data_IF_401042066566
#
_entry.id   IF_401042066566
#
_cell.length_a   1.000
_cell.length_b   1.000
_cell.length_c   1.000
_cell.angle_alpha   90.00
_cell.angle_beta   90.00
_cell.angle_gamma   90.00
#
_symmetry.space_group_name_H-M   'P 1'
#
loop_
_entity.id
_entity.type
_entity.pdbx_description
1 polymer ?
#
# COMPACT_ATOMS: atom_id res chain seq x y z
N UNK A 1 -60.19 55.66 -50.59
CA UNK A 1 -58.67 56.43 -50.24
C UNK A 1 -58.27 55.30 -49.19
N UNK A 2 -57.88 54.22 -49.83
CA UNK A 2 -57.11 53.16 -48.92
C UNK A 2 -55.66 53.27 -48.87
N UNK A 3 -54.94 53.65 -47.77
CA UNK A 3 -53.59 53.36 -47.62
C UNK A 3 -52.75 52.12 -47.35
N UNK A 4 -52.38 51.62 -48.26
CA UNK A 4 -51.67 50.11 -47.83
C UNK A 4 -50.24 50.80 -47.37
N UNK A 5 -49.92 50.33 -46.23
CA UNK A 5 -48.33 49.97 -45.41
C UNK A 5 -47.89 48.84 -45.67
N UNK A 6 -46.30 49.10 -46.47
CA UNK A 6 -45.52 48.02 -46.81
C UNK A 6 -45.11 47.70 -45.47
N UNK A 7 -44.71 46.52 -44.83
CA UNK A 7 -44.09 46.31 -44.00
C UNK A 7 -42.50 45.57 -44.69
N UNK A 8 -41.77 45.82 -44.07
CA UNK A 8 -39.90 45.40 -44.26
C UNK A 8 -40.20 44.17 -43.60
N UNK A 9 -39.28 43.16 -43.87
CA UNK A 9 -39.07 42.19 -43.00
C UNK A 9 -37.42 42.20 -42.28
N UNK A 10 -37.08 42.23 -41.07
CA UNK A 10 -35.81 42.53 -40.80
C UNK A 10 -35.17 41.08 -40.51
N UNK A 11 -34.06 41.32 -41.24
CA UNK A 11 -33.26 39.97 -40.92
C UNK A 11 -33.10 39.60 -39.92
N UNK A 12 -32.44 39.02 -39.33
CA UNK A 12 -31.88 38.36 -37.82
C UNK A 12 -30.80 37.36 -38.06
N UNK A 13 -29.86 38.62 -37.77
CA UNK A 13 -28.19 37.64 -38.58
C UNK A 13 -28.02 37.34 -37.20
N UNK A 14 -28.14 35.35 -37.33
CA UNK A 14 -27.75 34.77 -36.04
C UNK A 14 -26.19 34.70 -36.21
N UNK A 15 -25.16 35.24 -35.05
CA UNK A 15 -24.10 34.89 -35.07
C UNK A 15 -24.08 33.81 -34.00
N UNK A 16 -23.40 32.53 -34.91
CA UNK A 16 -23.02 31.40 -34.80
C UNK A 16 -21.42 31.76 -33.95
N UNK A 17 -21.21 32.00 -32.39
CA UNK A 17 -19.97 31.89 -31.97
C UNK A 17 -19.66 30.30 -31.67
N UNK A 18 -18.29 30.13 -32.41
CA UNK A 18 -17.72 28.67 -32.65
C UNK A 18 -16.91 28.77 -31.48
N UNK A 19 -17.11 28.26 -30.31
CA UNK A 19 -16.37 28.20 -28.70
C UNK A 19 -15.10 27.24 -29.50
N UNK A 20 -14.33 27.47 -30.02
CA UNK A 20 -12.88 26.26 -30.21
C UNK A 20 -12.62 26.38 -28.74
N UNK A 21 -13.09 24.73 -28.00
CA UNK A 21 -12.53 23.96 -27.02
C UNK A 21 -11.46 23.74 -27.68
N UNK A 22 -10.08 24.47 -27.17
CA UNK A 22 -8.50 23.50 -27.56
C UNK A 22 -8.77 22.60 -26.44
N UNK A 23 -8.97 21.24 -26.71
CA UNK A 23 -8.20 19.97 -26.34
C UNK A 23 -6.87 20.42 -25.89
N UNK A 24 -6.64 20.87 -24.51
CA UNK A 24 -5.48 20.50 -24.43
C UNK A 24 -4.26 19.16 -24.67
N UNK A 25 -3.54 19.25 -25.52
CA UNK A 25 -2.98 17.79 -26.54
C UNK A 25 -2.31 17.38 -24.90
N UNK A 26 -2.53 16.43 -24.88
CA UNK A 26 -1.77 15.63 -23.75
C UNK A 26 -0.96 15.14 -23.91
N UNK A 27 0.31 15.85 -23.64
CA UNK A 27 1.90 14.95 -24.35
C UNK A 27 1.57 14.04 -24.20
N UNK A 28 2.10 13.00 -24.52
CA UNK A 28 2.06 11.36 -25.11
C UNK A 28 2.54 11.29 -23.57
N UNK A 29 2.42 10.01 -22.61
CA UNK A 29 2.79 9.41 -21.64
C UNK A 29 4.64 8.85 -21.69
N UNK A 30 5.68 9.56 -21.73
CA UNK A 30 6.97 8.75 -21.63
C UNK A 30 6.72 7.18 -21.56
N UNK A 31 7.42 6.89 -22.53
CA UNK A 31 7.63 5.42 -22.86
C UNK A 31 7.84 5.02 -21.57
N UNK A 32 7.70 3.65 -21.22
CA UNK A 32 8.56 3.31 -19.56
C UNK A 32 10.20 2.63 -20.51
N UNK A 33 10.82 3.32 -19.05
CA UNK A 33 11.79 2.93 -19.40
C UNK A 33 13.06 1.48 -18.78
N UNK A 34 13.60 1.08 -19.77
CA UNK A 34 13.90 -0.50 -19.43
C UNK A 34 15.48 -0.90 -19.60
N UNK A 35 16.17 -2.14 -18.99
CA UNK A 35 17.92 -1.97 -19.43
C UNK A 35 18.57 -1.00 -18.83
N UNK A 36 19.64 -0.60 -19.13
CA UNK A 36 20.64 0.76 -18.70
C UNK A 36 20.05 2.39 -18.65
N UNK A 37 18.89 2.14 -19.24
CA UNK A 37 18.54 3.61 -19.33
C UNK A 37 17.38 3.70 -18.01
N UNK A 38 17.15 2.69 -17.33
CA UNK A 38 16.44 2.82 -15.90
C UNK A 38 17.50 2.61 -14.67
N UNK A 39 18.33 1.86 -15.33
CA UNK A 39 19.30 1.78 -14.50
C UNK A 39 19.95 3.00 -13.37
N UNK A 40 20.19 3.41 -14.94
CA UNK A 40 20.95 4.98 -14.56
C UNK A 40 19.99 5.95 -14.28
N UNK A 41 18.44 5.68 -14.57
CA UNK A 41 17.68 6.40 -13.70
C UNK A 41 17.52 6.44 -11.77
N UNK A 42 17.40 5.07 -11.58
CA UNK A 42 17.78 4.64 -10.16
C UNK A 42 18.95 5.20 -9.89
N UNK A 43 20.20 4.81 -10.32
CA UNK A 43 21.15 5.25 -9.52
C UNK A 43 21.39 6.85 -9.60
N UNK A 44 20.89 7.45 -10.52
CA UNK A 44 20.40 8.94 -10.23
C UNK A 44 19.37 9.32 -9.24
N UNK A 45 18.23 9.00 -9.05
CA UNK A 45 17.67 9.53 -7.70
C UNK A 45 18.02 9.03 -6.82
N UNK A 46 18.50 7.64 -6.55
CA UNK A 46 19.38 7.58 -4.90
C UNK A 46 20.44 8.26 -4.76
N UNK A 47 21.15 8.67 -5.73
CA UNK A 47 22.02 9.63 -5.37
C UNK A 47 21.47 11.03 -4.83
N UNK A 48 20.41 11.55 -5.95
CA UNK A 48 20.13 12.67 -5.23
C UNK A 48 19.42 12.83 -4.06
N UNK A 49 18.73 11.75 -3.93
CA UNK A 49 17.77 11.46 -2.73
C UNK A 49 18.35 10.92 -1.22
N UNK A 50 19.65 10.73 -1.55
CA UNK A 50 20.08 10.07 -0.33
C UNK A 50 20.04 9.05 -0.17
N UNK A 51 19.86 7.79 -0.74
CA UNK A 51 19.42 6.66 -0.51
C UNK A 51 20.51 5.09 -0.53
N UNK A 52 20.89 4.81 0.46
CA UNK A 52 22.05 3.91 0.41
C UNK A 52 22.12 3.05 -0.55
N UNK A 53 21.17 2.01 -0.29
CA UNK A 53 20.45 0.83 -0.78
C UNK A 53 18.94 0.62 -1.44
N UNK A 54 18.51 0.26 -2.59
CA UNK A 54 17.79 -0.14 -3.03
C UNK A 54 17.44 -1.51 -4.19
N UNK A 55 16.37 -2.09 -4.06
CA UNK A 55 16.18 -3.16 -5.04
C UNK A 55 14.69 -3.16 -5.41
N UNK A 56 14.75 -3.62 -6.91
CA UNK A 56 13.81 -3.29 -7.78
C UNK A 56 13.58 -4.43 -8.57
N UNK A 57 12.30 -4.71 -8.64
CA UNK A 57 12.07 -5.85 -9.24
C UNK A 57 10.17 -5.06 -10.54
N UNK A 58 10.55 -4.98 -11.88
CA UNK A 58 9.69 -5.22 -12.82
C UNK A 58 8.99 -6.23 -13.73
N UNK A 59 7.95 -6.31 -13.06
CA UNK A 59 7.01 -7.72 -14.14
C UNK A 59 6.12 -6.92 -14.85
N UNK A 60 6.61 -7.76 -15.64
CA UNK A 60 5.20 -7.86 -17.21
C UNK A 60 4.62 -8.80 -17.47
N UNK A 61 3.50 -8.61 -17.81
CA UNK A 61 2.32 -10.02 -18.20
C UNK A 61 2.49 -11.01 -17.01
N UNK A 62 2.88 -10.29 -15.83
CA UNK A 62 3.29 -11.51 -14.25
C UNK A 62 4.51 -12.28 -14.76
N UNK A 63 5.61 -11.66 -15.38
CA UNK A 63 7.07 -12.22 -15.31
C UNK A 63 7.69 -10.88 -14.86
N UNK A 64 8.29 -11.56 -14.63
CA UNK A 64 9.91 -10.83 -13.81
C UNK A 64 10.73 -10.52 -15.05
N UNK A 65 10.72 -9.14 -15.82
CA UNK A 65 11.35 -9.02 -16.63
C UNK A 65 13.00 -7.82 -16.65
N UNK A 66 12.55 -7.48 -15.47
CA UNK A 66 13.86 -6.76 -14.38
C UNK A 66 13.70 -7.12 -12.57
N UNK A 67 15.21 -7.03 -12.26
CA UNK A 67 15.40 -7.49 -11.28
C UNK A 67 16.93 -7.43 -10.94
N UNK A 68 17.10 -6.08 -10.41
CA UNK A 68 18.22 -5.21 -10.14
C UNK A 68 18.35 -4.74 -8.25
N UNK A 69 19.45 -4.75 -8.17
CA UNK A 69 19.76 -4.46 -6.64
C UNK A 69 20.97 -3.42 -7.01
N UNK A 70 21.11 -2.08 -6.41
CA UNK A 70 21.66 -1.02 -6.40
C UNK A 70 22.19 -0.46 -4.78
N UNK A 71 23.61 0.32 -4.91
CA UNK A 71 23.92 0.36 -3.71
C UNK A 71 24.48 -0.46 -2.70
N UNK A 72 24.38 -0.12 -1.23
CA UNK A 72 24.78 -0.78 -0.61
C UNK A 72 23.45 -1.11 0.95
N UNK A 73 23.90 -2.65 1.49
CA UNK A 73 23.18 -2.92 2.11
C UNK A 73 23.91 -2.94 4.10
N UNK A 74 25.06 -2.79 3.72
CA UNK A 74 25.70 -1.93 4.67
C UNK A 74 26.55 -1.05 4.30
N UNK A 75 26.26 0.39 4.28
CA UNK A 75 27.51 1.46 4.01
C UNK A 75 28.76 1.56 4.94
N UNK A 76 28.83 1.34 6.28
CA UNK A 76 30.21 0.73 7.21
C UNK A 76 30.97 0.08 6.70
N UNK A 77 30.71 -1.21 6.59
CA UNK A 77 31.27 -2.33 5.78
C UNK A 77 31.53 -2.12 4.01
N UNK A 78 31.06 -1.14 3.49
CA UNK A 78 30.26 -1.30 2.06
C UNK A 78 30.36 -2.57 1.36
N UNK A 79 29.43 -3.49 2.16
CA UNK A 79 28.81 -4.44 1.30
C UNK A 79 27.78 -4.05 0.16
N UNK A 80 27.85 -4.86 -0.55
CA UNK A 80 26.73 -4.64 -1.81
C UNK A 80 25.56 -4.85 -1.38
N UNK A 81 24.73 -4.26 -1.98
CA UNK A 81 23.32 -5.01 -1.62
C UNK A 81 23.33 -5.88 -3.07
N UNK A 82 22.20 -6.62 -2.95
CA UNK A 82 21.85 -7.90 -3.72
C UNK A 82 20.65 -8.67 -3.91
N UNK A 83 20.23 -8.83 -5.08
CA UNK A 83 18.61 -9.69 -4.61
C UNK A 83 18.41 -10.63 -3.62
N UNK A 84 19.16 -10.85 -3.26
CA UNK A 84 19.22 -11.95 -2.57
C UNK A 84 19.27 -11.74 -0.58
N UNK A 85 19.57 -10.15 -1.10
CA UNK A 85 19.42 -9.34 0.39
C UNK A 85 18.22 -9.14 1.29
N UNK A 86 18.50 -9.87 2.22
CA UNK A 86 17.14 -9.58 3.04
C UNK A 86 16.81 -8.43 3.72
N UNK A 87 15.58 -8.02 3.66
CA UNK A 87 15.16 -6.77 3.91
C UNK A 87 14.02 -6.98 4.81
N UNK A 88 13.93 -5.54 5.50
CA UNK A 88 12.29 -5.68 6.61
C UNK A 88 11.16 -5.16 5.60
N UNK A 89 10.43 -6.38 5.28
CA UNK A 89 9.50 -5.86 4.02
C UNK A 89 7.74 -5.15 5.01
N UNK A 90 8.15 -4.96 6.57
CA UNK A 90 7.25 -4.22 7.62
C UNK A 90 6.13 -3.85 6.65
N UNK A 91 4.61 -3.53 6.40
CA UNK A 91 3.63 -3.67 5.78
C UNK A 91 3.39 -4.44 4.73
N UNK A 92 3.92 -4.51 3.99
CA UNK A 92 4.02 -6.04 3.06
C UNK A 92 3.73 -7.13 3.13
N UNK A 93 3.83 -7.59 4.93
CA UNK A 93 3.29 -8.87 4.99
C UNK A 93 2.10 -8.79 5.38
N UNK A 94 1.04 -7.13 5.49
CA UNK A 94 -0.31 -7.34 5.36
C UNK A 94 -1.00 -8.10 4.07
N UNK A 95 -0.43 -7.35 3.06
CA UNK A 95 -0.79 -8.22 1.86
C UNK A 95 -0.29 -9.71 1.55
N UNK A 96 0.60 -10.22 2.00
CA UNK A 96 0.58 -11.98 2.04
C UNK A 96 -0.22 -12.42 3.20
N UNK A 97 -0.37 -11.99 3.96
CA UNK A 97 -1.20 -12.42 5.04
C UNK A 97 -2.56 -12.08 4.22
N UNK A 98 -3.30 -11.24 3.81
CA UNK A 98 -4.61 -11.27 3.24
C UNK A 98 -4.93 -12.32 1.73
N UNK A 99 -3.81 -12.39 1.01
CA UNK A 99 -3.78 -13.68 0.23
C UNK A 99 -3.64 -15.01 1.11
N UNK A 100 -3.16 -14.98 2.39
CA UNK A 100 -2.97 -16.55 3.12
C UNK A 100 -4.88 -16.39 3.69
N UNK A 101 -5.06 -15.47 4.30
CA UNK A 101 -6.50 -15.66 4.75
C UNK A 101 -7.46 -16.26 3.67
N UNK A 102 -7.17 -15.20 2.41
CA UNK A 102 -8.41 -16.19 1.26
C UNK A 102 -8.29 -17.51 0.76
N UNK A 103 -7.18 -18.19 1.46
CA UNK A 103 -7.10 -19.28 1.08
C UNK A 103 -7.96 -20.36 2.30
N UNK A 104 -8.10 -19.68 3.23
CA UNK A 104 -9.17 -20.37 4.83
C UNK A 104 -10.51 -19.76 4.17
N UNK A 105 -10.71 -18.74 3.66
CA UNK A 105 -12.31 -18.32 2.66
C UNK A 105 -12.68 -19.19 2.06
N UNK A 106 -11.30 -19.64 0.85
CA UNK A 106 -11.81 -20.08 -0.44
C UNK A 106 -11.97 -22.12 0.00
N UNK A 107 -11.24 -22.48 1.23
CA UNK A 107 -11.45 -23.62 2.10
C UNK A 107 -13.00 -23.89 3.01
N UNK A 108 -13.76 -22.80 3.13
CA UNK A 108 -14.94 -22.21 4.01
C UNK A 108 -14.75 -22.17 5.31
N UNK A 109 -13.55 -22.07 5.70
CA UNK A 109 -12.77 -21.89 7.58
C UNK A 109 -13.28 -21.03 7.73
N UNK A 110 -12.97 -20.00 6.87
CA UNK A 110 -12.94 -18.70 7.28
C UNK A 110 -14.35 -17.68 6.74
N UNK A 111 -15.18 -17.17 7.35
CA UNK A 111 -16.21 -16.33 6.28
C UNK A 111 -15.68 -15.09 6.94
N UNK A 112 -15.82 -14.10 5.50
CA UNK A 112 -15.77 -12.60 5.43
C UNK A 112 -16.51 -11.53 6.31
N UNK A 113 -17.55 -12.11 6.10
CA UNK A 113 -18.96 -11.42 6.82
C UNK A 113 -19.14 -11.72 8.28
N UNK A 114 -18.47 -13.19 8.85
CA UNK A 114 -19.18 -13.64 9.76
C UNK A 114 -18.23 -12.83 10.99
N UNK A 115 -19.40 -12.35 11.78
CA UNK A 115 -18.50 -11.59 13.20
C UNK A 115 -17.22 -12.75 13.62
N UNK A 116 -16.51 -12.20 14.44
CA UNK A 116 -15.49 -12.53 14.99
C UNK A 116 -15.74 -13.47 16.31
N UNK A 117 -16.52 -12.66 16.70
CA UNK A 117 -17.32 -13.44 17.99
C UNK A 117 -18.03 -14.75 17.76
N UNK A 118 -18.21 -15.43 16.59
CA UNK A 118 -18.48 -16.78 16.48
C UNK A 118 -17.53 -17.45 15.98
N UNK A 119 -15.95 -17.23 16.20
CA UNK A 119 -14.89 -18.10 16.21
C UNK A 119 -14.30 -18.13 17.40
N UNK A 120 -14.91 -17.20 18.42
CA UNK A 120 -13.93 -17.27 19.93
C UNK A 120 -14.44 -17.99 20.90
N UNK A 121 -14.52 -19.29 21.51
CA UNK A 121 -14.29 -19.60 22.48
C UNK A 121 -14.97 -19.01 23.77
N UNK A 122 -14.32 -17.77 23.78
CA UNK A 122 -15.05 -17.37 24.99
C UNK A 122 -15.30 -15.45 24.60
N UNK A 123 -15.79 -14.42 25.20
CA UNK A 123 -15.86 -13.24 24.59
C UNK A 123 -14.31 -12.96 24.36
N UNK A 124 -13.88 -11.59 23.21
CA UNK A 124 -13.18 -10.77 23.30
C UNK A 124 -12.46 -10.49 24.64
N UNK A 125 -13.36 -10.21 25.32
CA UNK A 125 -12.55 -8.79 26.20
C UNK A 125 -11.93 -9.82 27.66
N UNK A 126 -12.48 -11.22 27.18
CA UNK A 126 -12.03 -11.85 28.39
C UNK A 126 -10.47 -12.82 27.80
N UNK A 127 -10.08 -12.44 27.12
CA UNK A 127 -8.34 -12.06 26.95
C UNK A 127 -7.76 -10.90 27.30
N UNK A 128 -6.63 -11.17 28.22
CA UNK A 128 -6.10 -9.94 28.62
C UNK A 128 -5.57 -9.05 27.47
N UNK A 129 -5.22 -9.40 26.57
CA UNK A 129 -4.50 -8.66 25.34
C UNK A 129 -5.48 -7.57 24.75
N UNK A 130 -7.19 -7.67 24.95
CA UNK A 130 -8.08 -7.06 24.51
C UNK A 130 -9.13 -6.94 26.54
N UNK A 131 -8.84 -7.15 26.71
CA UNK A 131 -9.25 -6.48 28.34
C UNK A 131 -9.85 -5.05 28.41
N UNK A 132 -8.97 -4.27 27.18
CA UNK A 132 -9.59 -2.97 26.91
C UNK A 132 -10.88 -2.07 26.61
N UNK A 133 -11.50 -3.48 26.13
CA UNK A 133 -12.58 -3.86 25.28
C UNK A 133 -13.95 -4.13 26.05
N UNK A 134 -13.54 -4.33 27.19
CA UNK A 134 -14.93 -4.72 28.22
C UNK A 134 -15.83 -3.29 28.51
N UNK A 135 -17.08 -4.02 28.52
CA UNK A 135 -18.20 -3.27 28.08
C UNK A 135 -18.49 -2.30 26.89
N UNK A 136 -17.69 -2.55 25.67
CA UNK A 136 -17.62 -1.64 24.52
C UNK A 136 -17.95 -2.80 23.41
N UNK A 137 -19.64 -2.95 23.36
CA UNK A 137 -20.28 -4.42 22.45
C UNK A 137 -19.62 -4.02 20.81
N UNK A 138 -18.98 -3.03 20.42
CA UNK A 138 -18.78 -3.05 19.37
C UNK A 138 -17.86 -3.88 18.12
N UNK A 139 -16.96 -4.74 19.57
CA UNK A 139 -16.19 -5.80 18.85
C UNK A 139 -17.03 -6.84 18.19
N UNK A 140 -18.00 -7.11 18.84
CA UNK A 140 -19.04 -8.16 17.96
C UNK A 140 -19.42 -7.63 16.75
N UNK A 141 -19.49 -6.04 15.99
CA UNK A 141 -19.75 -6.06 14.87
C UNK A 141 -18.96 -6.38 13.46
N UNK A 142 -17.38 -6.16 14.53
CA UNK A 142 -15.85 -6.75 13.54
C UNK A 142 -15.79 -8.38 12.98
N UNK A 143 -15.70 -8.29 11.82
CA UNK A 143 -15.88 -9.22 10.46
C UNK A 143 -14.16 -9.30 10.17
N UNK A 144 -13.92 -10.60 9.82
CA UNK A 144 -12.55 -10.72 8.61
C UNK A 144 -12.85 -9.47 7.93
N UNK A 145 -13.42 -9.15 6.82
CA UNK A 145 -13.60 -8.37 5.82
C UNK A 145 -13.41 -6.84 6.61
N UNK A 146 -14.29 -6.39 7.66
CA UNK A 146 -13.99 -4.75 8.53
C UNK A 146 -12.00 -5.22 9.00
N UNK A 147 -12.12 -6.00 9.31
CA UNK A 147 -10.46 -6.12 9.84
C UNK A 147 -9.37 -5.79 8.87
N UNK A 148 -9.34 -6.64 7.46
CA UNK A 148 -8.76 -6.38 6.43
C UNK A 148 -8.66 -5.23 5.49
N UNK A 149 -10.31 -4.75 5.15
CA UNK A 149 -10.35 -3.00 4.81
C UNK A 149 -9.99 -2.29 5.88
N UNK A 150 -8.82 -2.46 6.73
CA UNK A 150 -9.03 -1.27 7.81
C UNK A 150 -10.32 0.02 8.12
N UNK A 151 -11.19 -0.84 8.27
CA UNK A 151 -12.49 0.22 8.57
C UNK A 151 -12.70 -0.53 10.24
N UNK A 152 -12.04 -0.73 10.95
CA UNK A 152 -12.09 -1.84 12.30
C UNK A 152 -12.43 -0.81 13.50
N UNK A 153 -11.81 0.49 13.49
CA UNK A 153 -12.61 1.63 14.39
C UNK A 153 -11.55 2.15 15.21
N UNK A 154 -10.02 0.79 14.97
CA UNK A 154 -8.75 1.18 15.95
C UNK A 154 -7.93 2.16 15.19
N UNK A 155 -7.46 2.87 16.55
CA UNK A 155 -6.03 3.17 15.63
C UNK A 155 -4.80 1.90 15.03
N UNK A 156 -4.21 2.87 14.51
CA UNK A 156 -2.71 1.74 13.78
C UNK A 156 -1.84 0.71 14.61
N UNK A 157 -2.05 1.32 15.54
CA UNK A 157 -1.29 0.69 17.25
C UNK A 157 -1.97 1.04 18.69
N UNK A 158 -2.59 0.70 19.31
CA UNK A 158 -3.24 1.38 20.86
C UNK A 158 -2.55 2.33 21.26
N UNK A 159 -0.99 2.57 21.51
CA UNK A 159 -0.01 3.60 21.61
C UNK A 159 -0.24 5.05 20.82
N UNK A 160 -0.63 4.77 19.36
CA UNK A 160 -1.00 5.69 18.48
C UNK A 160 -2.52 6.87 18.75
N UNK A 161 -2.42 8.09 19.44
CA UNK A 161 -3.35 8.42 19.70
C UNK A 161 -3.78 9.77 19.06
N UNK A 162 -5.22 10.76 18.81
CA UNK A 162 -4.74 11.45 18.24
C UNK A 162 -4.33 12.84 18.62
N UNK A 163 -4.04 12.51 19.63
CA UNK A 163 -2.73 13.38 20.61
C UNK A 163 -1.59 13.11 20.49
N UNK A 164 -0.97 12.33 20.28
CA UNK A 164 0.19 11.86 19.95
C UNK A 164 0.05 10.39 20.58
N UNK A 165 1.68 9.78 20.69
CA UNK A 165 2.05 8.86 21.16
C UNK A 165 1.52 8.95 22.77
N UNK A 166 0.94 7.75 23.45
CA UNK A 166 0.88 7.41 24.80
C UNK A 166 1.56 6.14 24.79
N UNK A 167 2.27 5.75 25.74
CA UNK A 167 2.91 4.19 26.19
C UNK A 167 2.00 3.75 26.68
N UNK A 168 1.12 3.99 27.92
CA UNK A 168 0.04 3.22 28.13
C UNK A 168 -1.12 3.40 27.13
N UNK A 169 -1.39 3.78 25.97
CA UNK A 169 -1.82 3.80 25.22
C UNK A 169 -3.20 2.35 25.31
N UNK A 170 -4.49 2.53 25.20
CA UNK A 170 -5.60 1.65 25.31
C UNK A 170 -6.15 1.18 24.08
N UNK A 171 -6.36 -0.09 23.73
CA UNK A 171 -7.41 -0.26 22.63
C UNK A 171 -8.87 0.22 22.97
N UNK A 172 -9.01 0.84 22.16
CA UNK A 172 -10.86 1.59 21.65
C UNK A 172 -10.66 1.75 20.17
N UNK A 173 -12.34 1.17 19.99
CA UNK A 173 -13.15 2.38 18.96
C UNK A 173 -13.09 3.67 19.04
N UNK A 174 -12.53 4.31 17.60
CA UNK A 174 -12.64 5.85 17.83
C UNK A 174 -14.21 5.97 16.88
N UNK A 175 -14.23 5.10 16.35
CA UNK A 175 -15.65 5.32 14.95
C UNK A 175 -16.00 4.23 14.90
N UNK A 176 -17.41 3.56 14.75
CA UNK A 176 -18.00 2.65 14.40
C UNK A 176 -17.56 1.90 13.33
N UNK A 177 -16.99 0.21 13.81
CA UNK A 177 -16.39 -0.17 12.44
C UNK A 177 -17.21 -0.65 11.17
N UNK A 178 -16.91 -0.56 9.83
CA UNK A 178 -17.02 -0.48 8.54
C UNK A 178 -17.65 0.71 8.04
N UNK A 179 -17.34 1.77 9.02
CA UNK A 179 -18.15 3.03 8.72
C UNK A 179 -17.06 4.07 7.63
N UNK A 180 -15.99 3.98 8.32
CA UNK A 180 -14.45 4.70 7.68
C UNK A 180 -12.85 3.80 7.62
N UNK A 181 -12.20 4.26 6.32
CA UNK A 181 -11.47 3.90 6.29
C UNK A 181 -10.49 4.24 7.24
N UNK A 182 -9.21 3.89 8.45
CA UNK A 182 -8.23 4.29 8.84
C UNK A 182 -7.38 3.21 9.34
N UNK A 183 -6.16 3.54 8.42
CA UNK A 183 -5.28 2.54 8.88
C UNK A 183 -5.11 1.60 10.22
N UNK A 184 -5.04 0.64 10.05
CA UNK A 184 -5.12 -0.47 11.73
C UNK A 184 -4.20 -1.95 11.83
N UNK A 185 -3.02 -1.69 11.73
CA UNK A 185 -2.05 -2.90 12.23
C UNK A 185 -3.03 -3.63 13.75
N UNK A 186 -3.26 -2.57 14.54
CA UNK A 186 -4.19 -3.66 15.58
C UNK A 186 -5.43 -4.48 14.79
N UNK A 187 -6.25 -3.64 14.06
CA UNK A 187 -6.82 -4.86 13.52
C UNK A 187 -6.35 -5.86 13.04
N UNK A 188 -5.19 -5.82 12.00
CA UNK A 188 -4.84 -7.25 11.54
C UNK A 188 -3.82 -8.28 12.30
N UNK A 189 -3.54 -7.38 13.74
CA UNK A 189 -3.59 -8.42 14.41
C UNK A 189 -4.54 -8.65 15.42
N UNK A 190 -5.66 -8.46 15.29
CA UNK A 190 -6.74 -9.44 16.04
C UNK A 190 -7.33 -10.15 14.70
N UNK A 191 -6.78 -9.87 13.98
CA UNK A 191 -7.81 -10.99 12.81
C UNK A 191 -6.55 -12.33 12.73
N UNK A 192 -5.26 -11.98 12.97
CA UNK A 192 -4.25 -13.22 13.29
C UNK A 192 -4.77 -13.85 14.46
N UNK A 193 -4.91 -13.09 15.78
CA UNK A 193 -5.30 -13.77 16.81
C UNK A 193 -6.68 -14.61 16.88
N UNK A 194 -7.44 -13.99 16.16
CA UNK A 194 -9.06 -14.73 15.76
C UNK A 194 -8.70 -16.25 15.17
N UNK A 195 -7.82 -16.03 14.10
CA UNK A 195 -7.37 -17.16 13.11
C UNK A 195 -6.72 -18.13 14.32
N UNK A 196 -5.85 -17.99 15.30
CA UNK A 196 -5.44 -18.64 15.95
C UNK A 196 -5.64 -19.48 17.04
N UNK A 197 -7.10 -18.54 17.63
CA UNK A 197 -7.42 -18.85 19.07
C UNK A 197 -8.90 -19.14 18.64
N UNK A 198 -9.34 -18.83 17.64
CA UNK A 198 -10.93 -19.70 17.33
C UNK A 198 -10.68 -20.75 16.20
N UNK A 199 -10.12 -20.79 14.91
CA UNK A 199 -9.70 -21.72 14.25
C UNK A 199 -9.22 -22.26 14.49
N UNK A 200 -7.40 -22.52 15.69
CA UNK A 200 -6.73 -23.32 16.08
C UNK A 200 -5.39 -23.63 15.25
N UNK A 201 -5.73 -22.24 13.85
CA UNK A 201 -4.69 -22.40 12.57
C UNK A 201 -3.44 -21.74 12.84
N UNK A 202 -2.41 -22.08 13.11
CA UNK A 202 -0.64 -21.47 13.28
C UNK A 202 -0.90 -20.14 12.14
N UNK A 203 -0.95 -19.14 11.90
CA UNK A 203 -1.01 -18.11 10.95
C UNK A 203 0.35 -17.98 10.52
N UNK A 204 2.07 -18.41 10.98
CA UNK A 204 2.93 -18.35 10.53
C UNK A 204 3.32 -19.40 9.57
N UNK A 205 2.90 -20.93 10.26
CA UNK A 205 2.73 -22.28 9.25
C UNK A 205 1.67 -21.86 7.97
N UNK A 206 0.76 -21.02 8.25
CA UNK A 206 -0.70 -20.76 6.84
C UNK A 206 0.10 -19.83 6.11
N UNK A 207 0.84 -18.62 6.46
CA UNK A 207 1.90 -17.78 5.74
C UNK A 207 2.60 -18.63 4.95
N UNK A 208 3.51 -19.70 5.59
CA UNK A 208 4.69 -20.24 4.93
C UNK A 208 4.35 -21.33 3.76
N UNK A 209 3.11 -22.04 4.01
CA UNK A 209 2.43 -23.23 3.25
C UNK A 209 1.76 -22.16 2.06
N UNK A 210 0.73 -21.90 2.10
CA UNK A 210 0.11 -20.62 1.46
C UNK A 210 0.86 -19.66 0.61
N UNK A 211 2.02 -18.87 1.02
CA UNK A 211 2.52 -17.39 0.32
C UNK A 211 4.18 -18.12 0.09
N UNK A 212 4.80 -18.27 1.24
CA UNK A 212 6.18 -18.43 0.58
C UNK A 212 6.76 -19.92 0.16
N UNK A 213 6.00 -20.92 0.66
CA UNK A 213 6.16 -22.22 -0.01
C UNK A 213 6.13 -22.45 -1.59
N UNK A 214 4.54 -21.69 -1.75
CA UNK A 214 3.73 -21.65 -3.19
C UNK A 214 4.20 -20.59 -4.25
N UNK A 215 5.10 -19.85 -3.64
CA UNK A 215 5.90 -18.69 -4.44
C UNK A 215 7.58 -19.06 -4.71
N UNK A 216 7.75 -20.09 -4.13
CA UNK A 216 9.16 -20.14 -4.05
C UNK A 216 10.38 -19.38 -3.25
N UNK A 217 8.87 -18.45 -2.25
CA UNK A 217 9.98 -17.30 -1.68
C UNK A 217 10.68 -18.13 -0.47
N UNK A 218 11.99 -18.41 -0.70
CA UNK A 218 12.96 -19.16 0.30
C UNK A 218 14.31 -18.59 0.90
N UNK A 219 14.12 -16.96 0.76
CA UNK A 219 14.58 -16.29 1.76
C UNK A 219 13.64 -15.06 2.31
N UNK A 220 12.29 -15.94 3.11
CA UNK A 220 11.48 -14.82 3.45
C UNK A 220 11.01 -16.08 4.68
N UNK A 221 10.66 -14.98 5.63
CA UNK A 221 9.79 -15.63 7.14
C UNK A 221 9.52 -14.48 7.69
N UNK A 222 8.27 -14.99 8.75
CA UNK A 222 7.55 -13.81 9.65
C UNK A 222 8.06 -13.91 10.55
N UNK A 223 9.00 -14.62 11.25
CA UNK A 223 10.31 -14.29 12.33
C UNK A 223 11.95 -14.07 11.73
N UNK A 224 12.50 -13.91 13.13
CA UNK A 224 14.11 -14.03 12.52
C UNK A 224 14.73 -15.80 12.19
N UNK A 225 15.55 -15.88 11.12
CA UNK A 225 16.35 -16.64 11.46
C UNK A 225 17.58 -16.28 11.06
N UNK A 226 18.62 -17.23 11.90
CA UNK A 226 20.11 -16.75 11.66
C UNK A 226 20.70 -16.79 10.66
N UNK A 227 20.23 -17.39 9.49
CA UNK A 227 20.48 -17.76 8.07
C UNK A 227 20.66 -16.24 7.44
N UNK A 228 19.74 -15.46 8.14
CA UNK A 228 19.89 -14.38 7.35
C UNK A 228 20.80 -13.58 7.45
N UNK A 229 21.42 -13.53 8.56
CA UNK A 229 22.33 -12.60 9.55
C UNK A 229 23.34 -12.54 7.68
N UNK A 230 23.69 -13.33 7.62
CA UNK A 230 25.31 -12.99 6.40
C UNK A 230 24.71 -12.18 5.54
N UNK A 231 23.67 -11.97 5.29
CA UNK A 231 23.13 -11.41 3.53
C UNK A 231 21.96 -9.97 4.08
N UNK A 232 21.91 -9.86 5.29
CA UNK A 232 20.93 -8.82 5.87
C UNK A 232 21.46 -7.33 5.36
N UNK A 233 20.40 -6.56 5.01
CA UNK A 233 20.66 -5.01 4.92
C UNK A 233 20.15 -4.56 6.16
N UNK A 234 20.98 -3.43 6.62
CA UNK A 234 20.92 -2.35 8.02
C UNK A 234 20.16 -0.94 7.44
N UNK A 235 19.13 -0.81 8.20
CA UNK A 235 18.15 0.83 7.99
C UNK A 235 19.30 1.56 8.26
N UNK A 236 18.77 2.43 7.03
CA UNK A 236 19.16 4.16 7.59
C UNK A 236 17.94 5.08 7.56
N UNK A 237 18.01 5.84 8.80
CA UNK A 237 17.53 7.29 8.83
C UNK A 237 17.77 8.25 7.87
N UNK A 238 17.29 9.01 7.69
CA UNK A 238 16.74 10.12 6.48
C UNK A 238 18.24 10.81 6.68
N UNK A 239 19.02 11.27 7.39
CA UNK A 239 20.56 11.87 7.68
C UNK A 239 21.68 10.58 7.43
N UNK A 240 21.12 9.24 7.08
CA UNK A 240 22.00 7.69 6.98
C UNK A 240 22.72 7.64 7.99
N UNK A 241 22.04 7.72 9.12
CA UNK A 241 22.52 7.18 10.47
C UNK A 241 22.04 5.68 10.52
N UNK A 242 22.79 4.60 10.72
CA UNK A 242 22.46 3.27 10.87
C UNK A 242 21.90 2.92 12.06
N UNK A 243 20.19 2.32 11.64
CA UNK A 243 18.86 2.01 12.70
C UNK A 243 19.61 0.58 13.17
N UNK A 244 20.24 -0.48 12.54
CA UNK A 244 20.35 -1.72 12.70
C UNK A 244 18.97 -2.69 12.02
N UNK A 245 19.02 -4.06 12.18
CA UNK A 245 17.97 -4.28 12.24
C UNK A 245 17.05 -5.09 13.45
N UNK A 246 15.86 -5.35 13.38
CA UNK A 246 15.07 -5.67 14.53
C UNK A 246 14.70 -7.27 14.29
N UNK A 247 15.62 -7.92 15.16
CA UNK A 247 15.07 -9.49 15.20
C UNK A 247 13.97 -9.62 15.41
N UNK A 248 12.44 -10.19 15.00
CA UNK A 248 11.18 -10.42 15.66
C UNK A 248 11.47 -11.63 15.49
N UNK A 249 11.19 -12.55 17.37
CA UNK A 249 10.73 -13.50 17.85
C UNK A 249 9.87 -13.86 17.51
N UNK A 250 8.54 -13.49 17.26
CA UNK A 250 7.49 -13.67 16.87
C UNK A 250 6.25 -13.28 15.62
N UNK A 251 5.28 -13.89 15.15
CA UNK A 251 4.50 -13.37 14.17
C UNK A 251 3.93 -12.96 14.66
N UNK A 252 3.94 -11.66 13.59
CA UNK A 252 2.82 -10.49 13.38
C UNK A 252 2.23 -10.26 11.82
N UNK A 253 1.04 -10.30 11.81
CA UNK A 253 0.14 -10.76 10.48
C UNK A 253 0.43 -8.56 10.00
N UNK A 254 0.47 -8.15 10.60
CA UNK A 254 0.38 -6.53 10.80
C UNK A 254 1.89 -5.69 10.60
N UNK A 255 3.40 -6.82 10.28
CA UNK A 255 4.59 -6.18 9.73
C UNK A 255 5.72 -6.91 10.31
N UNK A 256 5.62 -8.56 10.44
CA UNK A 256 6.88 -8.71 11.07
C UNK A 256 8.06 -9.77 9.75
N UNK A 257 7.23 -10.00 8.55
CA UNK A 257 7.93 -10.26 7.45
C UNK A 257 9.03 -9.55 7.26
N UNK A 258 10.47 -10.51 6.90
CA UNK A 258 11.34 -10.42 6.21
C UNK A 258 11.64 -10.72 5.56
N UNK A 259 11.87 -10.24 3.98
CA UNK A 259 12.21 -10.77 2.68
C UNK A 259 13.19 -10.35 2.11
N UNK A 260 12.96 -10.87 0.34
CA UNK A 260 14.05 -10.14 -0.35
C UNK A 260 13.22 -9.73 -1.94
N UNK A 261 13.58 -8.67 -2.78
CA UNK A 261 13.25 -8.31 -4.03
C UNK A 261 12.95 -9.95 -4.77
N UNK A 262 13.55 -10.75 -4.83
CA UNK A 262 13.34 -11.95 -5.69
C UNK A 262 11.83 -12.59 -5.31
N UNK A 263 11.89 -12.87 -3.92
CA UNK A 263 10.82 -13.60 -3.36
C UNK A 263 9.45 -12.69 -3.09
N UNK A 264 9.66 -11.59 -2.97
CA UNK A 264 8.45 -10.35 -3.50
C UNK A 264 7.77 -10.40 -4.71
N UNK A 265 8.81 -10.50 -5.29
CA UNK A 265 8.77 -10.15 -6.88
C UNK A 265 8.06 -11.29 -7.63
N UNK A 266 8.16 -13.07 -6.84
CA UNK A 266 7.74 -14.03 -7.38
C UNK A 266 6.18 -14.14 -6.63
N UNK A 267 5.77 -13.44 -5.77
CA UNK A 267 4.65 -13.15 -4.91
C UNK A 267 3.57 -12.45 -5.77
N UNK A 268 4.23 -11.20 -6.43
CA UNK A 268 3.53 -10.44 -7.09
C UNK A 268 3.60 -10.74 -8.10
N UNK A 269 4.26 -11.61 -9.31
CA UNK A 269 3.96 -12.17 -10.47
C UNK A 269 2.94 -12.93 -9.99
N UNK A 270 2.96 -14.31 -9.48
CA UNK A 270 2.18 -14.95 -9.04
C UNK A 270 0.67 -14.44 -8.80
N UNK A 271 0.49 -13.71 -7.73
CA UNK A 271 -0.95 -12.76 -7.46
C UNK A 271 -1.13 -11.99 -8.41
N UNK A 272 -0.42 -11.30 -9.52
CA UNK A 272 -0.88 -10.92 -11.06
C UNK A 272 -1.64 -12.10 -11.67
N UNK A 273 -1.23 -13.03 -12.17
CA UNK A 273 -1.63 -14.53 -12.97
C UNK A 273 -2.59 -14.82 -12.43
N UNK A 274 -2.99 -14.74 -10.48
CA UNK A 274 -3.78 -15.19 -10.22
C UNK A 274 -3.43 -16.78 -10.27
N UNK A 275 -2.29 -17.16 -9.84
CA UNK A 275 -1.76 -18.31 -9.25
C UNK A 275 -2.29 -18.72 -7.54
N UNK A 276 -2.73 -19.88 -7.38
CA UNK A 276 -3.26 -20.48 -6.38
C UNK A 276 -4.27 -19.87 -5.72
N UNK A 277 -5.02 -18.87 -6.05
CA UNK A 277 -6.48 -18.61 -5.28
C UNK A 277 -7.44 -18.39 -6.95
N UNK A 278 -8.89 -18.97 -6.78
CA UNK A 278 -9.89 -19.14 -7.71
C UNK A 278 -9.78 -17.65 -8.06
N UNK A 279 -10.70 -17.49 -9.26
CA UNK A 279 -10.68 -16.23 -10.07
C UNK A 279 -11.83 -15.30 -9.26
N UNK A 280 -12.82 -15.88 -8.34
CA UNK A 280 -13.76 -15.41 -7.39
C UNK A 280 -12.94 -14.71 -5.95
N UNK A 281 -11.65 -16.07 -5.78
CA UNK A 281 -11.24 -15.25 -4.17
C UNK A 281 -10.43 -13.74 -4.67
N UNK A 282 -9.48 -14.03 -5.76
CA UNK A 282 -8.41 -13.19 -6.68
C UNK A 282 -9.41 -11.81 -6.39
N UNK A 283 -10.74 -12.13 -7.25
CA UNK A 283 -11.74 -10.87 -7.83
C UNK A 283 -12.01 -10.13 -6.05
N UNK A 284 -12.66 -10.85 -5.23
CA UNK A 284 -12.70 -10.35 -3.73
C UNK A 284 -11.42 -9.94 -3.06
N UNK A 285 -10.46 -10.43 -2.81
CA UNK A 285 -9.27 -9.94 -2.44
C UNK A 285 -9.05 -8.76 -2.83
N UNK A 286 -9.27 -8.30 -4.40
CA UNK A 286 -9.09 -6.77 -4.62
C UNK A 286 -10.26 -5.91 -5.19
N UNK A 287 -11.30 -6.40 -4.70
CA UNK A 287 -12.75 -5.39 -4.71
C UNK A 287 -12.28 -4.35 -3.48
N UNK A 288 -12.80 -3.10 -4.27
CA UNK A 288 -12.81 -1.38 -3.19
C UNK A 288 -13.51 -2.13 -2.40
N UNK A 289 -13.75 -2.11 -1.01
CA UNK A 289 -14.50 -2.18 -0.19
C UNK A 289 -15.20 -0.87 0.72
N UNK A 290 -14.09 -0.21 0.96
CA UNK A 290 -13.93 1.31 1.32
C UNK A 290 -13.37 2.54 0.88
N UNK A 291 -13.94 3.51 0.46
CA UNK A 291 -13.84 4.48 -0.25
C UNK A 291 -12.67 5.35 0.70
N UNK A 292 -11.81 5.82 0.12
CA UNK A 292 -10.68 6.58 1.11
C UNK A 292 -11.01 7.96 0.50
N UNK A 293 -11.41 8.43 1.56
CA UNK A 293 -11.60 10.27 2.23
C UNK A 293 -10.67 11.37 2.71
N UNK A 294 -9.74 10.39 3.40
CA UNK A 294 -8.87 10.43 4.55
C UNK A 294 -7.58 12.11 3.28
N UNK A 295 -7.54 13.19 3.88
CA UNK A 295 -6.49 14.01 2.99
C UNK A 295 -4.84 13.11 3.22
N UNK A 296 -4.86 12.24 4.41
CA UNK A 296 -3.56 11.27 4.53
C UNK A 296 -3.69 10.21 4.91
N UNK A 297 -2.69 9.01 5.02
CA UNK A 297 -2.73 7.58 5.68
C UNK A 297 -2.54 7.87 6.62
N UNK A 298 -1.31 8.53 7.44
CA UNK A 298 -1.28 8.98 8.50
C UNK A 298 -0.89 10.38 9.07
N UNK A 299 -1.48 11.15 10.32
CA UNK A 299 -1.83 9.77 11.47
C UNK A 299 -3.35 9.42 10.87
N UNK A 300 -3.59 8.00 11.07
CA UNK A 300 -5.03 7.20 10.92
C UNK A 300 -5.83 7.86 11.29
N UNK A 301 -6.27 8.58 12.42
CA UNK A 301 -7.00 8.91 12.87
C UNK A 301 -7.76 10.40 12.50
N UNK A 302 -6.76 10.91 11.74
CA UNK A 302 -7.01 12.08 11.28
C UNK A 302 -8.48 12.47 10.64
N UNK A 303 -9.36 13.35 11.07
CA UNK A 303 -10.42 13.54 10.36
C UNK A 303 -10.68 14.29 9.13
N UNK A 304 -10.20 15.20 8.59
CA UNK A 304 -9.70 15.77 7.66
C UNK A 304 -9.82 15.10 6.53
N UNK A 305 -11.01 15.70 5.66
CA UNK A 305 -11.13 14.62 3.89
C UNK A 305 -10.83 16.01 3.08
N UNK A 306 -10.60 14.74 1.46
CA UNK A 306 -10.39 15.52 0.52
C UNK A 306 -11.12 15.01 -0.51
N UNK A 307 -10.87 15.47 -1.57
CA UNK A 307 -11.66 15.22 -2.78
C UNK A 307 -10.73 14.98 -4.62
N UNK A 308 -9.24 15.09 -3.81
CA UNK A 308 -8.43 15.02 -4.20
C UNK A 308 -8.22 13.34 -5.28
N UNK A 309 -8.49 12.53 -4.66
CA UNK A 309 -8.42 11.47 -4.92
C UNK A 309 -9.78 10.77 -5.77
N UNK A 310 -10.66 11.97 -5.69
CA UNK A 310 -12.03 10.90 -6.48
C UNK A 310 -12.05 10.62 -7.37
N UNK A 311 -11.00 11.46 -8.59
CA UNK A 311 -10.86 11.10 -10.20
C UNK A 311 -9.77 9.98 -10.18
N UNK A 312 -9.04 9.22 -9.08
CA UNK A 312 -8.96 8.08 -9.02
C UNK A 312 -9.58 6.74 -8.18
N UNK A 313 -10.66 6.96 -7.93
CA UNK A 313 -11.68 6.49 -7.10
C UNK A 313 -10.52 5.46 -5.66
N UNK A 314 -9.65 6.60 -5.12
CA UNK A 314 -8.99 5.68 -4.21
C UNK A 314 -9.38 4.99 -3.03
N UNK A 315 -9.20 3.67 -3.08
CA UNK A 315 -10.51 2.74 -1.78
C UNK A 315 -9.26 1.66 -1.77
N UNK A 316 -9.64 1.09 -0.35
CA UNK A 316 -8.88 0.29 0.02
C UNK A 316 -10.00 -1.17 0.32
N UNK A 317 -9.43 -2.37 -0.57
CA UNK A 317 -9.76 -3.28 -0.50
C UNK A 317 -9.25 -4.65 0.72
N UNK A 318 -8.66 -6.01 1.01
CA UNK A 318 -8.48 -6.62 1.61
C UNK A 318 -6.94 -6.83 1.69
N UNK A 319 -6.72 -6.09 2.70
CA UNK A 319 -5.23 -5.61 2.59
C UNK A 319 -4.36 -5.18 1.73
N UNK A 320 -4.77 -4.53 0.72
CA UNK A 320 -4.72 -3.55 -0.34
C UNK A 320 -5.36 -2.44 -0.63
N UNK A 321 -3.99 -1.64 -0.74
CA UNK A 321 -4.81 -0.32 -1.25
C UNK A 321 -5.17 -0.36 -3.01
N UNK A 322 -6.36 -0.16 -3.42
CA UNK A 322 -7.12 -0.12 -5.21
C UNK A 322 -7.76 1.12 -5.42
N UNK A 323 -7.03 1.67 -6.37
CA UNK A 323 -7.60 2.82 -7.15
C UNK A 323 -7.31 2.37 -8.84
N UNK A 324 -7.94 3.94 -9.82
CA UNK A 324 -7.95 3.73 -11.28
C UNK A 324 -6.84 4.23 -11.45
N UNK A 325 -5.95 3.86 -12.58
CA UNK A 325 -4.90 4.51 -12.88
C UNK A 325 -5.58 4.84 -14.48
N UNK A 326 -5.02 5.62 -15.27
CA UNK A 326 -5.07 5.99 -16.96
C UNK A 326 -4.83 4.41 -17.24
N UNK A 327 -4.10 3.46 -17.18
CA UNK A 327 -3.90 2.45 -17.80
C UNK A 327 -5.14 1.26 -16.95
N UNK A 328 -6.01 1.34 -16.16
CA UNK A 328 -6.99 0.53 -15.50
C UNK A 328 -7.35 0.07 -14.34
N UNK A 329 -7.58 -0.71 -13.19
CA UNK A 329 -7.47 -0.95 -12.10
C UNK A 329 -6.33 -1.23 -11.88
N UNK A 330 -5.66 -0.65 -10.22
CA UNK A 330 -4.63 -0.53 -10.05
C UNK A 330 -4.33 -1.17 -8.46
N UNK A 331 -3.66 -1.79 -7.80
CA UNK A 331 -3.38 -2.30 -6.49
C UNK A 331 -2.27 -1.40 -5.66
N UNK A 332 -1.74 -1.73 -4.65
CA UNK A 332 -0.83 -1.05 -4.15
C UNK A 332 -0.25 -1.83 -2.48
N UNK A 333 0.33 -1.65 -2.34
CA UNK A 333 0.71 -1.72 -0.95
C UNK A 333 2.17 -0.92 -0.73
N UNK A 334 2.26 -0.37 0.83
CA UNK A 334 3.20 -0.16 1.18
C UNK A 334 3.82 -0.94 2.25
N UNK A 335 5.57 -0.58 3.11
CA UNK A 335 5.35 -1.17 3.57
C UNK A 335 6.81 -0.08 3.98
N UNK A 336 6.61 0.27 5.51
CA UNK A 336 6.98 1.53 6.04
C UNK A 336 7.75 1.37 7.69
N UNK A 337 8.74 1.56 8.10
CA UNK A 337 9.32 1.95 9.15
C UNK A 337 11.16 2.56 9.22
N UNK A 338 11.07 3.00 10.02
CA UNK A 338 12.22 3.48 10.43
C UNK A 338 13.45 2.78 9.63
N UNK A 339 14.24 3.31 8.72
CA UNK A 339 15.02 2.92 7.97
C UNK A 339 15.19 1.91 6.92
N UNK A 340 13.41 1.86 6.11
CA UNK A 340 12.50 0.83 5.79
C UNK A 340 11.95 1.69 4.99
N UNK A 341 11.60 1.91 3.68
CA UNK A 341 10.76 2.18 2.81
C UNK A 341 10.47 1.28 1.76
N UNK A 342 9.02 0.08 1.57
CA UNK A 342 8.83 -0.27 0.24
C UNK A 342 7.77 0.16 -0.12
N UNK A 343 7.40 -0.18 -1.55
CA UNK A 343 6.62 -0.33 -2.44
C UNK A 343 6.20 -0.98 -3.56
N UNK A 344 5.18 -1.94 -3.50
CA UNK A 344 4.49 -2.57 -4.23
C UNK A 344 3.05 -1.92 -5.17
N UNK A 345 2.93 -1.55 -6.30
CA UNK A 345 2.32 -1.41 -6.80
C UNK A 345 1.98 -2.24 -8.17
N UNK A 346 0.65 -2.74 -8.84
CA UNK A 346 0.49 -3.27 -9.99
C UNK A 346 -0.37 -2.75 -10.57
N UNK A 347 -0.90 -2.89 -11.75
CA UNK A 347 -1.89 -2.50 -13.13
C UNK A 347 -2.45 -3.95 -13.58
N UNK A 348 -3.56 -3.87 -13.02
CA UNK A 348 -4.34 -5.48 -13.05
C UNK A 348 -4.62 -5.82 -14.33
N UNK A 349 -5.32 -5.48 -15.42
CA UNK A 349 -5.48 -5.52 -16.63
C UNK A 349 -4.02 -6.29 -17.45
N UNK A 350 -2.99 -5.15 -17.26
CA UNK A 350 -1.62 -5.68 -18.05
C UNK A 350 -1.00 -6.49 -17.11
N UNK A 351 -1.03 -6.73 -16.08
CA UNK A 351 -0.75 -7.92 -14.98
C UNK A 351 0.94 -7.11 -15.23
N UNK A 352 1.39 -5.79 -14.87
CA UNK A 352 2.60 -5.23 -14.94
C UNK A 352 2.31 -4.97 -13.41
N UNK A 353 3.81 -4.88 -13.14
CA UNK A 353 3.87 -4.67 -11.80
C UNK A 353 5.18 -4.16 -11.80
N UNK A 354 5.25 -2.71 -10.72
CA UNK A 354 6.88 -2.53 -9.87
C UNK A 354 6.58 -3.01 -8.45
N UNK A 355 8.09 -3.70 -8.20
CA UNK A 355 8.42 -3.51 -6.96
C UNK A 355 9.70 -2.67 -6.31
N UNK A 356 9.72 -2.26 -4.66
CA UNK A 356 10.75 -1.28 -4.80
C UNK A 356 11.07 -1.52 -3.22
N UNK A 357 12.16 -2.61 -2.76
CA UNK A 357 12.69 -2.30 -1.37
C UNK A 357 13.68 -1.52 -1.21
N UNK A 358 13.57 -0.81 -0.48
CA UNK A 358 14.93 0.73 -0.06
C UNK A 358 14.62 0.05 2.03
N UNK A 359 16.20 0.06 2.19
CA UNK A 359 17.01 0.01 3.66
C UNK A 359 17.08 1.71 4.28
N UNK A 360 15.90 2.65 3.57
CA UNK A 360 16.40 3.89 4.29
C UNK A 360 15.00 4.66 4.31
N UNK A 361 15.00 5.12 5.33
CA UNK A 361 13.76 6.30 5.52
C UNK A 361 13.80 7.59 4.13
N UNK A 362 14.85 7.26 3.53
CA UNK A 362 14.45 8.51 2.59
C UNK A 362 14.16 7.89 1.38
N UNK A 363 13.79 6.28 1.13
CA UNK A 363 13.56 5.29 0.15
C UNK A 363 11.98 5.87 -0.71
N UNK A 364 10.87 6.17 0.27
CA UNK A 364 9.95 6.86 -0.12
C UNK A 364 9.83 7.94 -1.16
N UNK A 365 10.85 8.51 -0.79
CA UNK A 365 10.96 10.27 -1.63
C UNK A 365 11.38 10.37 -2.95
N UNK A 366 11.13 8.87 -3.37
CA UNK A 366 11.74 8.62 -4.72
C UNK A 366 11.04 7.42 -6.00
N UNK A 367 10.00 7.14 -5.09
CA UNK A 367 8.98 5.91 -5.56
C UNK A 367 7.45 6.74 -6.48
N UNK A 368 7.26 7.49 -6.53
CA UNK A 368 6.58 8.13 -7.82
C UNK A 368 7.20 8.72 -8.52
N UNK A 369 8.44 8.48 -8.56
CA UNK A 369 9.43 8.49 -9.99
C UNK A 369 9.81 7.30 -11.07
N UNK A 370 9.94 6.37 -9.75
CA UNK A 370 10.14 5.14 -10.28
C UNK A 370 8.97 4.52 -10.43
N UNK A 371 7.96 4.90 -10.27
CA UNK A 371 6.60 3.90 -10.79
C UNK A 371 6.42 4.50 -11.89
N UNK A 372 6.55 5.43 -12.36
CA UNK A 372 6.22 6.43 -13.41
C UNK A 372 7.07 5.83 -14.77
N UNK A 373 8.76 6.04 -13.94
CA UNK A 373 9.76 5.69 -15.01
C UNK A 373 9.84 4.21 -15.18
N UNK A 374 8.93 2.96 -14.56
CA UNK A 374 8.63 1.66 -14.90
C UNK A 374 7.02 1.44 -15.83
N UNK A 375 6.49 1.98 -14.85
CA UNK A 375 4.80 1.52 -15.50
C UNK A 375 4.47 2.72 -16.37
N UNK A 376 5.15 3.64 -16.78
CA UNK A 376 4.30 4.94 -17.43
C UNK A 376 3.37 5.87 -16.07
N UNK A 377 2.81 6.48 -16.95
CA UNK A 377 1.96 7.72 -15.35
C UNK A 377 0.84 6.66 -15.26
N UNK A 378 1.24 6.55 -13.56
CA UNK A 378 0.55 5.40 -13.05
C UNK A 378 -0.57 6.27 -11.75
N UNK A 379 -0.58 7.47 -11.78
CA UNK A 379 -1.58 8.22 -10.54
C UNK A 379 -1.27 7.62 -9.63
N UNK A 380 -0.22 7.33 -8.97
CA UNK A 380 0.17 6.56 -7.88
C UNK A 380 -0.51 8.18 -6.69
N UNK A 381 -1.29 7.48 -5.63
CA UNK A 381 -1.43 8.39 -4.46
C UNK A 381 -0.37 8.96 -3.36
N UNK A 382 0.41 9.13 -4.41
CA UNK A 382 1.72 9.75 -3.07
C UNK A 382 1.40 10.59 -2.09
N UNK A 383 0.90 11.74 -1.95
CA UNK A 383 0.53 12.43 -1.32
C UNK A 383 -0.36 11.88 0.02
N UNK A 384 -1.16 11.40 -0.62
CA UNK A 384 -2.11 10.42 0.63
C UNK A 384 -1.29 9.39 1.12
N UNK A 385 0.00 8.99 0.70
CA UNK A 385 0.81 7.96 1.43
C UNK A 385 1.89 8.44 2.38
N UNK A 386 1.87 9.95 2.35
CA UNK A 386 2.67 10.43 2.68
C UNK A 386 3.94 10.80 2.70
N UNK A 387 3.73 10.59 1.64
CA UNK A 387 4.86 10.55 0.34
C UNK A 387 5.16 12.02 0.01
N UNK A 388 6.76 12.43 0.18
CA UNK A 388 6.98 13.72 0.03
C UNK A 388 8.79 13.82 -1.20
N UNK A 389 8.71 13.74 -2.07
CA UNK A 389 9.18 13.80 -3.20
C UNK A 389 10.85 14.69 -3.20
N UNK A 390 11.59 13.70 -3.41
CA UNK A 390 13.14 14.13 -2.45
C UNK A 390 13.37 15.80 -3.39
N UNK A 391 13.00 15.88 -4.24
CA UNK A 391 13.30 17.63 -5.10
C UNK A 391 11.90 18.60 -4.53
N UNK A 392 10.98 18.18 -3.64
CA UNK A 392 9.96 19.05 -3.02
C UNK A 392 10.02 19.04 -1.80
N UNK A 393 11.07 19.51 -0.61
CA UNK A 393 11.55 19.50 0.73
C UNK A 393 10.50 20.33 1.23
N UNK A 394 9.89 21.49 0.90
CA UNK A 394 8.88 22.58 0.78
C UNK A 394 7.43 22.20 1.48
N UNK A 395 7.36 20.82 0.59
CA UNK A 395 6.01 20.08 0.97
C UNK A 395 5.55 19.33 2.40
N UNK A 396 7.18 19.48 2.98
CA UNK A 396 6.93 18.76 4.69
C UNK A 396 6.24 20.20 5.15
N UNK A 397 6.12 21.48 4.59
CA UNK A 397 5.38 22.22 5.62
C UNK A 397 4.12 22.38 6.00
N UNK A 398 3.54 21.86 6.78
CA UNK A 398 2.05 22.09 7.15
C UNK A 398 1.23 22.88 6.05
N UNK A 399 1.51 24.35 5.90
CA UNK A 399 0.78 25.08 4.83
C UNK A 399 0.48 25.14 3.37
N UNK A 400 1.67 24.14 2.83
CA UNK A 400 2.12 23.28 1.46
C UNK A 400 1.24 22.88 1.51
N UNK A 401 0.85 21.49 2.58
CA UNK A 401 0.31 20.67 2.14
C UNK A 401 -1.43 20.82 2.44
N UNK A 402 -1.63 21.51 2.64
CA UNK A 402 -3.28 22.17 2.65
C UNK A 402 -3.30 22.43 0.98
N UNK A 403 -2.35 22.51 0.13
CA UNK A 403 -2.39 22.74 -1.44
C UNK A 403 -3.10 21.31 -1.71
N UNK A 404 -4.50 21.29 -3.09
CA UNK A 404 -4.48 20.17 -3.36
C UNK A 404 -3.07 19.90 -4.41
N UNK A 405 -3.08 18.42 -3.63
CA UNK A 405 -2.10 17.55 -4.58
C UNK A 405 -2.83 16.09 -5.27
N UNK A 406 -3.67 16.91 -6.54
CA UNK A 406 -4.13 15.70 -7.31
C UNK A 406 -3.33 14.38 -7.68
N UNK A 407 -3.45 13.12 -7.80
CA UNK A 407 -2.32 12.24 -7.89
C UNK A 407 -1.61 12.11 -9.58
N UNK A 408 -2.58 12.16 -10.45
CA UNK A 408 -2.25 12.51 -11.88
C UNK A 408 -1.78 13.75 -12.43
N UNK A 409 -1.37 14.73 -11.46
CA UNK A 409 -0.69 15.94 -12.03
C UNK A 409 0.82 15.67 -12.14
N UNK A 410 1.66 16.23 -12.93
CA UNK A 410 2.62 16.03 -13.13
C UNK A 410 3.76 16.64 -11.91
N UNK A 411 4.48 16.10 -11.10
CA UNK A 411 5.49 16.77 -10.29
C UNK A 411 6.05 17.67 -11.35
N UNK A 412 6.15 19.15 -10.50
CA UNK A 412 6.71 20.16 -11.24
C UNK A 412 7.98 20.35 -11.09
#
# INVERSE_FOLDING_TARGET
>A
MKFRKHLLPTAMLCAALAACSTAAVRKPAASPLRGNALDSEVERLMREAHVPGLALAVIEDGRIVHLKAYGQRDTEKQLPLTTDTVMYGASLTKGAFAYAVMSLVESGKLDLDRSIADYLPKPLPEYEKYADLAGDERWRKLTPRILLSHTSGFANFRFFTPQGYDENGKLKFYFEPGSRFAYSGEGINLLQFVIENGLGVDVGQLMQQQVFDRFGMKNTATTWHEDFAANLAIGYDEQGKALGHKQRGSVRAAGSMDTTVVDYANFLAGLVRGDGLSAKAKAELLRPRIAIRSVQQFPTLFEDTTTDNNGIALSYALGWGVFRSPQGPAFFKEGHDDGTNNYALCLQDSRNCVLILSNSSNGESIFKYLADATLGTTCLPWFWDNYIPYDHPEWRNAEARKQPHPPCEPLK
#
